data_IF_584205208534
#
_entry.id   IF_584205208534
#
_cell.length_a   1.000
_cell.length_b   1.000
_cell.length_c   1.000
_cell.angle_alpha   90.00
_cell.angle_beta   90.00
_cell.angle_gamma   90.00
#
_symmetry.space_group_name_H-M   'P 1'
#
loop_
_entity.id
_entity.type
_entity.pdbx_description
1 polymer ?
#
# COMPACT_ATOMS: atom_id res chain seq x y z
N UNK A 1 18.10 2.23 -22.63
CA UNK A 1 18.77 0.86 -22.32
C UNK A 1 17.63 0.14 -21.95
N UNK A 2 17.27 -1.32 -22.05
CA UNK A 2 16.43 -1.96 -21.31
C UNK A 2 16.78 -2.99 -20.29
N UNK A 3 16.55 -3.03 -19.44
CA UNK A 3 16.91 -4.36 -17.85
C UNK A 3 16.32 -5.39 -18.82
N UNK A 4 17.82 -6.38 -18.79
CA UNK A 4 18.00 -7.63 -19.06
C UNK A 4 16.68 -8.60 -18.46
N UNK A 5 15.67 -9.42 -19.01
CA UNK A 5 14.67 -10.29 -18.56
C UNK A 5 15.06 -11.30 -17.32
N UNK A 6 16.17 -11.30 -17.60
CA UNK A 6 17.70 -12.53 -16.81
C UNK A 6 17.79 -11.71 -15.79
N UNK A 7 17.86 -10.48 -15.40
CA UNK A 7 17.63 -9.55 -13.98
C UNK A 7 16.47 -9.21 -13.46
N UNK A 8 15.40 -9.95 -13.80
CA UNK A 8 13.95 -9.42 -13.32
C UNK A 8 13.36 -10.99 -12.68
N UNK A 9 13.03 -10.89 -11.66
CA UNK A 9 11.94 -11.93 -10.87
C UNK A 9 10.66 -11.65 -11.13
N UNK A 10 9.49 -12.31 -11.74
CA UNK A 10 8.36 -11.69 -11.69
C UNK A 10 7.51 -12.90 -10.64
N UNK A 11 7.20 -12.10 -9.40
CA UNK A 11 6.44 -12.73 -8.71
C UNK A 11 4.71 -12.64 -8.50
N UNK A 12 4.76 -13.90 -8.11
CA UNK A 12 3.13 -14.29 -8.68
C UNK A 12 1.98 -14.67 -7.59
N UNK A 13 1.89 -13.19 -6.54
CA UNK A 13 1.12 -14.97 -5.37
C UNK A 13 -0.03 -14.97 -6.01
N UNK A 14 -0.71 -16.19 -5.89
CA UNK A 14 -1.78 -16.77 -6.05
C UNK A 14 -3.18 -17.29 -5.23
N UNK A 15 -3.67 -17.69 -5.61
CA UNK A 15 -4.75 -18.27 -4.34
C UNK A 15 -5.59 -18.67 -5.67
N UNK A 16 -6.15 -19.79 -5.77
CA UNK A 16 -7.28 -20.33 -7.06
C UNK A 16 -7.26 -19.73 -8.56
N UNK A 17 -6.82 -19.74 -8.97
CA UNK A 17 -6.35 -18.67 -10.11
C UNK A 17 -6.03 -19.84 -11.41
N UNK A 18 -6.89 -20.84 -11.17
CA UNK A 18 -6.34 -21.84 -12.18
C UNK A 18 -6.69 -21.58 -13.46
N UNK A 19 -8.12 -20.75 -14.11
CA UNK A 19 -8.16 -20.08 -15.40
C UNK A 19 -7.38 -19.27 -15.78
N UNK A 20 -6.50 -18.51 -15.25
CA UNK A 20 -5.53 -17.06 -15.82
C UNK A 20 -4.57 -17.46 -15.23
N UNK A 21 -3.83 -18.12 -14.44
CA UNK A 21 -2.13 -19.12 -14.11
C UNK A 21 -1.84 -18.66 -15.21
N UNK A 22 -2.09 -19.80 -15.95
CA UNK A 22 -1.60 -20.26 -17.75
C UNK A 22 -1.32 -18.89 -18.30
N UNK A 23 -2.19 -18.58 -18.57
CA UNK A 23 -1.78 -17.00 -19.67
C UNK A 23 -1.29 -16.15 -19.37
N UNK A 24 -0.69 -15.53 -18.07
CA UNK A 24 -0.36 -15.02 -17.10
C UNK A 24 1.23 -15.35 -17.41
N UNK A 25 1.72 -16.72 -17.20
CA UNK A 25 3.09 -17.29 -17.24
C UNK A 25 3.27 -17.00 -18.77
N UNK A 26 2.86 -17.37 -19.10
CA UNK A 26 2.92 -17.51 -20.94
C UNK A 26 3.14 -16.33 -21.67
N UNK A 27 2.49 -15.10 -20.84
CA UNK A 27 2.58 -13.74 -21.27
C UNK A 27 4.10 -13.64 -21.09
N UNK A 28 4.77 -13.80 -19.57
CA UNK A 28 5.55 -13.30 -19.53
C UNK A 28 7.13 -14.06 -19.87
N UNK A 29 6.67 -15.48 -19.87
CA UNK A 29 7.73 -16.07 -20.94
C UNK A 29 8.20 -15.90 -22.24
N UNK A 30 7.05 -15.46 -23.09
CA UNK A 30 6.81 -15.31 -24.41
C UNK A 30 7.62 -13.64 -24.64
N UNK A 31 8.23 -12.77 -23.37
CA UNK A 31 8.51 -11.29 -22.89
C UNK A 31 10.06 -12.02 -23.06
N UNK A 32 10.41 -13.20 -22.53
CA UNK A 32 11.86 -13.58 -22.68
C UNK A 32 12.34 -13.57 -20.74
N UNK A 33 11.12 -13.08 -19.63
CA UNK A 33 11.09 -13.60 -18.42
C UNK A 33 11.26 -14.76 -18.13
N UNK A 34 12.67 -15.73 -17.38
CA UNK A 34 13.35 -16.92 -16.97
C UNK A 34 12.67 -17.25 -15.55
N UNK A 35 12.56 -15.86 -14.91
CA UNK A 35 13.13 -16.36 -13.34
C UNK A 35 11.26 -15.70 -13.19
N UNK A 36 10.18 -16.66 -12.86
CA UNK A 36 9.16 -16.34 -12.70
C UNK A 36 8.82 -17.80 -11.41
N UNK A 37 8.42 -16.81 -10.33
CA UNK A 37 8.28 -17.32 -9.21
C UNK A 37 6.69 -17.36 -8.35
N UNK A 38 6.09 -18.54 -8.48
CA UNK A 38 4.61 -18.48 -8.11
C UNK A 38 4.80 -18.58 -6.77
N UNK A 39 3.66 -17.75 -6.11
CA UNK A 39 4.08 -18.17 -4.30
C UNK A 39 2.10 -18.59 -4.44
N UNK A 40 2.13 -19.46 -4.23
CA UNK A 40 0.36 -20.22 -3.89
C UNK A 40 0.15 -20.34 -2.56
N UNK A 41 -1.26 -19.69 -2.28
CA UNK A 41 -1.85 -19.42 -1.15
C UNK A 41 -2.70 -20.66 -0.58
N UNK A 42 -1.98 -21.72 -1.12
CA UNK A 42 -2.98 -23.23 -0.73
C UNK A 42 -4.42 -22.99 -1.51
N UNK A 43 -3.65 -23.57 -2.73
CA UNK A 43 -4.81 -23.07 -3.66
C UNK A 43 -5.46 -24.45 -3.73
N UNK A 44 -7.37 -24.60 -4.16
CA UNK A 44 -7.72 -26.09 -4.22
C UNK A 44 -8.12 -26.68 -5.27
N UNK A 45 -7.67 -25.70 -6.20
CA UNK A 45 -8.03 -26.04 -7.77
C UNK A 45 -6.59 -26.19 -8.46
N UNK A 46 -6.37 -26.11 -9.77
CA UNK A 46 -5.02 -26.77 -10.55
C UNK A 46 -4.57 -25.65 -10.67
N UNK A 47 -4.76 -24.66 -9.61
CA UNK A 47 -3.50 -23.84 -10.12
C UNK A 47 -1.77 -24.40 -9.88
N UNK A 48 -2.10 -24.72 -9.15
CA UNK A 48 -0.45 -25.28 -8.91
C UNK A 48 0.16 -26.37 -9.78
N UNK A 49 -1.06 -26.98 -10.31
CA UNK A 49 -0.73 -28.22 -11.24
C UNK A 49 -0.31 -27.63 -12.47
N UNK A 50 -1.06 -26.44 -12.84
CA UNK A 50 -0.97 -25.57 -14.50
C UNK A 50 0.37 -24.77 -14.07
N UNK A 51 0.54 -24.34 -13.18
CA UNK A 51 1.97 -23.12 -13.13
C UNK A 51 3.12 -24.35 -13.21
N UNK A 52 3.02 -25.86 -12.56
CA UNK A 52 4.31 -26.64 -12.60
C UNK A 52 4.60 -27.15 -13.88
N UNK A 53 3.62 -27.25 -14.90
CA UNK A 53 3.48 -27.73 -16.01
C UNK A 53 4.05 -26.92 -17.28
N UNK A 54 4.24 -25.62 -16.72
CA UNK A 54 4.78 -24.33 -17.72
C UNK A 54 6.09 -24.17 -17.32
N UNK A 55 6.80 -25.27 -16.39
CA UNK A 55 8.24 -25.35 -16.03
C UNK A 55 8.73 -23.68 -15.27
N UNK A 56 7.49 -23.05 -14.69
CA UNK A 56 7.88 -22.29 -13.53
C UNK A 56 8.58 -22.86 -11.78
N UNK A 57 9.39 -22.15 -11.30
CA UNK A 57 9.29 -22.20 -9.64
C UNK A 57 7.94 -21.80 -8.95
N UNK A 58 6.94 -22.74 -8.41
CA UNK A 58 6.20 -22.95 -8.08
C UNK A 58 6.74 -23.36 -6.14
N UNK A 59 6.03 -22.90 -5.07
CA UNK A 59 5.85 -22.72 -3.72
C UNK A 59 4.92 -22.57 -3.27
N UNK A 60 4.45 -23.17 -1.89
CA UNK A 60 3.31 -22.88 -1.15
C UNK A 60 3.77 -22.09 -0.13
N UNK A 61 3.29 -21.38 0.30
CA UNK A 61 3.48 -20.23 1.54
C UNK A 61 3.25 -21.14 2.99
N UNK A 62 3.33 -20.88 3.82
CA UNK A 62 3.88 -21.34 5.25
C UNK A 62 2.45 -20.75 6.05
N UNK A 63 2.09 -19.29 5.58
CA UNK A 63 1.11 -18.69 6.39
C UNK A 63 -0.28 -18.44 5.80
N UNK A 64 -0.82 -17.74 5.86
CA UNK A 64 -2.19 -17.15 4.93
C UNK A 64 -2.15 -15.78 4.31
N UNK A 65 -2.48 -15.71 2.96
CA UNK A 65 -2.99 -14.00 2.84
C UNK A 65 -1.93 -14.03 1.55
N UNK A 66 -2.10 -12.82 0.75
CA UNK A 66 -1.64 -12.23 -0.33
C UNK A 66 -0.20 -11.52 0.61
N UNK A 67 -0.26 -10.71 1.28
CA UNK A 67 1.17 -10.08 2.27
C UNK A 67 2.11 -11.10 2.42
N UNK A 68 1.35 -12.14 3.43
CA UNK A 68 2.52 -13.37 3.23
C UNK A 68 3.18 -14.55 2.41
N UNK A 69 2.50 -14.27 1.56
CA UNK A 69 3.24 -14.61 0.33
C UNK A 69 4.28 -14.44 -0.24
N UNK A 70 3.67 -13.03 -0.51
CA UNK A 70 4.87 -11.93 -0.88
C UNK A 70 6.10 -11.67 0.00
N UNK A 71 5.53 -11.82 1.42
CA UNK A 71 7.11 -11.66 2.49
C UNK A 71 7.80 -12.99 2.15
N UNK A 72 7.20 -14.20 2.09
CA UNK A 72 8.02 -15.52 2.22
C UNK A 72 8.80 -15.24 0.65
N UNK A 73 8.19 -14.80 -0.16
CA UNK A 73 8.45 -14.93 -1.67
C UNK A 73 10.03 -14.48 -1.51
N UNK A 74 9.80 -12.97 -1.01
CA UNK A 74 11.10 -12.45 -1.08
C UNK A 74 12.45 -12.50 -0.58
N UNK A 75 12.24 -14.02 0.35
CA UNK A 75 13.66 -14.69 0.94
C UNK A 75 14.24 -15.26 -0.02
N UNK A 76 13.39 -15.47 -1.65
CA UNK A 76 13.86 -16.97 -2.69
C UNK A 76 14.24 -15.95 -3.55
N UNK A 77 14.03 -14.71 -3.92
CA UNK A 77 14.15 -13.78 -5.05
C UNK A 77 15.78 -13.70 -4.71
N UNK A 78 16.24 -13.93 -5.91
CA UNK A 78 17.88 -13.31 -5.71
C UNK A 78 18.02 -12.20 -6.98
N UNK A 79 17.17 -11.90 -7.98
CA UNK A 79 17.43 -11.07 -9.05
C UNK A 79 17.11 -9.88 -8.51
N UNK A 80 18.62 -8.51 -9.54
CA UNK A 80 18.27 -7.46 -8.55
C UNK A 80 16.98 -6.81 -8.89
N UNK A 81 16.37 -6.90 -9.95
CA UNK A 81 14.66 -6.64 -9.91
C UNK A 81 13.37 -7.35 -9.66
N UNK A 82 12.55 -6.94 -9.40
CA UNK A 82 11.27 -7.68 -9.08
C UNK A 82 10.14 -7.29 -9.71
N UNK A 83 9.21 -7.55 -10.23
CA UNK A 83 7.80 -7.35 -10.78
C UNK A 83 7.42 -8.06 -10.08
N UNK A 84 6.09 -7.53 -8.96
CA UNK A 84 4.98 -8.30 -8.60
C UNK A 84 4.28 -8.32 -9.31
N UNK A 85 3.13 -9.06 -9.82
CA UNK A 85 1.69 -8.86 -10.28
C UNK A 85 0.67 -10.12 -9.92
N UNK A 86 -0.36 -9.69 -10.10
CA UNK A 86 -1.50 -10.96 -9.60
C UNK A 86 -1.76 -11.95 -10.50
N UNK A 87 -2.08 -12.85 -10.20
CA UNK A 87 -2.32 -14.15 -10.98
C UNK A 87 -3.55 -14.76 -11.71
N UNK A 88 -4.53 -13.01 -11.32
CA UNK A 88 -6.32 -13.42 -12.34
C UNK A 88 -5.91 -12.90 -13.60
N UNK A 89 -5.13 -12.56 -14.13
CA UNK A 89 -4.82 -12.38 -15.82
C UNK A 89 -5.69 -10.53 -15.72
N UNK A 90 -6.25 -10.18 -14.97
CA UNK A 90 -6.54 -8.19 -15.15
C UNK A 90 -4.98 -7.35 -15.33
N UNK A 91 -4.07 -7.61 -15.25
CA UNK A 91 -2.68 -7.12 -15.84
C UNK A 91 -2.03 -8.11 -17.17
N UNK A 92 -1.11 -7.23 -17.76
CA UNK A 92 -0.67 -7.60 -18.98
C UNK A 92 0.60 -7.43 -18.97
N UNK A 93 1.67 -8.75 -19.16
CA UNK A 93 2.87 -8.61 -19.00
C UNK A 93 3.89 -8.00 -19.85
N UNK A 94 2.77 -7.48 -20.81
CA UNK A 94 3.19 -5.94 -22.00
C UNK A 94 3.56 -4.96 -21.61
N UNK A 95 3.13 -4.53 -20.43
CA UNK A 95 3.66 -3.03 -19.39
C UNK A 95 4.89 -3.68 -18.52
N UNK A 96 4.71 -4.81 -18.31
CA UNK A 96 6.36 -4.91 -17.26
C UNK A 96 7.39 -3.95 -17.75
N UNK A 97 7.84 -3.39 -18.93
CA UNK A 97 8.51 -2.58 -19.90
C UNK A 97 8.50 -1.13 -19.18
N UNK A 98 6.99 -0.95 -18.98
CA UNK A 98 7.47 0.48 -18.50
C UNK A 98 7.06 0.54 -16.87
N UNK A 99 6.70 -0.26 -16.30
CA UNK A 99 6.99 -0.39 -14.60
C UNK A 99 9.00 -0.55 -14.33
N UNK A 100 9.70 -1.71 -15.38
CA UNK A 100 11.01 -1.49 -15.29
C UNK A 100 11.64 -0.59 -16.05
N UNK A 101 11.69 0.67 -16.65
CA UNK A 101 12.18 1.62 -17.07
C UNK A 101 12.39 2.62 -16.27
N UNK A 102 11.54 2.85 -15.34
CA UNK A 102 11.98 3.69 -14.65
C UNK A 102 13.12 3.45 -13.33
N UNK A 103 13.12 2.11 -12.81
CA UNK A 103 13.87 1.60 -12.26
C UNK A 103 15.52 1.40 -12.75
N UNK A 104 15.48 1.32 -14.01
CA UNK A 104 16.57 1.90 -14.69
C UNK A 104 17.42 3.49 -14.84
N UNK A 105 16.33 4.14 -14.38
CA UNK A 105 16.59 5.55 -14.15
C UNK A 105 16.83 5.90 -12.95
N UNK A 106 16.99 4.93 -11.95
CA UNK A 106 17.37 5.39 -10.30
C UNK A 106 16.14 5.30 -9.37
N UNK A 107 15.03 4.96 -10.10
CA UNK A 107 13.63 4.96 -9.22
C UNK A 107 13.97 3.57 -8.48
N UNK A 108 13.06 3.44 -7.31
CA UNK A 108 13.27 2.26 -6.38
C UNK A 108 11.80 1.83 -6.19
N UNK A 109 10.83 2.35 -6.58
CA UNK A 109 9.94 1.59 -6.55
C UNK A 109 9.00 2.18 -7.66
N UNK A 110 8.07 1.32 -8.37
CA UNK A 110 7.38 1.78 -9.62
C UNK A 110 5.86 1.15 -9.12
N UNK A 111 4.62 2.12 -9.61
CA UNK A 111 3.26 1.52 -9.19
C UNK A 111 2.46 1.79 -10.63
N UNK A 112 2.18 0.30 -11.11
CA UNK A 112 1.54 1.00 -12.44
C UNK A 112 -0.70 1.33 -11.70
N UNK A 113 -0.78 2.82 -12.54
CA UNK A 113 -1.81 2.88 -12.39
C UNK A 113 -3.35 2.23 -13.27
N UNK A 114 -4.02 2.00 -12.86
CA UNK A 114 -5.17 1.49 -13.29
C UNK A 114 -5.97 2.56 -13.45
N UNK A 115 -6.32 3.52 -12.65
CA UNK A 115 -7.56 4.22 -12.41
C UNK A 115 -7.98 4.98 -14.00
N UNK A 116 -6.65 5.11 -14.61
CA UNK A 116 -7.07 6.22 -15.86
C UNK A 116 -6.96 5.00 -17.26
N UNK A 117 -6.96 3.70 -17.16
CA UNK A 117 -6.88 2.76 -18.04
C UNK A 117 -7.31 1.70 -17.89
N UNK A 118 -8.24 1.55 -17.21
CA UNK A 118 -9.26 0.70 -17.02
C UNK A 118 -10.37 0.10 -18.14
N UNK A 119 -10.41 -0.85 -18.74
CA UNK A 119 -11.87 -1.04 -19.57
C UNK A 119 -12.57 -1.11 -18.78
N UNK A 120 -13.92 -0.28 -19.89
CA UNK A 120 -15.17 -0.57 -19.27
C UNK A 120 -15.91 -1.31 -18.78
N UNK A 121 -15.98 -1.64 -17.32
CA UNK A 121 -16.49 -2.50 -16.23
C UNK A 121 -15.42 -3.44 -16.31
N UNK A 122 -14.01 -3.23 -15.92
CA UNK A 122 -13.03 -3.64 -14.64
C UNK A 122 -13.30 -3.31 -13.59
N UNK A 123 -13.78 -1.95 -13.38
CA UNK A 123 -13.98 -1.81 -11.94
C UNK A 123 -15.97 -1.55 -11.88
N UNK A 124 -16.39 -1.99 -10.91
CA UNK A 124 -17.60 -1.85 -10.26
C UNK A 124 -17.66 -0.17 -9.12
N UNK A 125 -18.68 0.45 -9.73
CA UNK A 125 -18.54 1.70 -9.14
C UNK A 125 -18.45 1.86 -7.19
N UNK A 126 -18.80 1.08 -6.63
CA UNK A 126 -18.20 0.90 -5.16
C UNK A 126 -16.55 0.34 -5.14
N UNK A 127 -16.15 -0.69 -6.01
CA UNK A 127 -14.56 -1.01 -5.77
C UNK A 127 -13.80 1.02 -6.32
N UNK A 128 -14.53 1.12 -7.66
CA UNK A 128 -13.80 2.57 -8.26
C UNK A 128 -13.93 3.53 -7.18
N UNK A 129 -15.08 4.48 -6.28
CA UNK A 129 -14.57 5.00 -5.43
C UNK A 129 -14.35 4.87 -4.47
N UNK A 130 -14.25 3.91 -3.68
CA UNK A 130 -13.28 3.20 -2.42
C UNK A 130 -12.20 3.19 -2.92
N UNK A 131 -11.47 3.01 -3.90
CA UNK A 131 -10.00 3.24 -4.23
C UNK A 131 -9.41 4.29 -3.83
N UNK A 132 -10.60 5.54 -4.77
CA UNK A 132 -10.35 7.19 -5.03
C UNK A 132 -10.58 7.44 -3.54
N UNK A 133 -11.20 6.91 -2.50
CA UNK A 133 -11.41 7.44 -1.13
C UNK A 133 -10.09 7.06 -0.49
N UNK A 134 -9.69 6.04 -0.40
CA UNK A 134 -8.56 5.35 -0.11
C UNK A 134 -7.12 6.16 -0.17
N UNK A 135 -7.36 6.57 -1.81
CA UNK A 135 -6.25 7.79 -2.00
C UNK A 135 -6.13 8.88 -1.75
N UNK A 136 -7.83 9.33 -1.15
CA UNK A 136 -7.47 10.60 -1.09
C UNK A 136 -6.72 10.72 0.54
N UNK A 137 -7.43 9.82 1.05
CA UNK A 137 -7.42 9.39 2.79
C UNK A 137 -5.69 9.25 2.65
N UNK A 138 -4.90 8.42 2.08
CA UNK A 138 -3.34 8.42 2.32
C UNK A 138 -2.45 9.76 1.70
N UNK A 139 -3.37 10.41 0.59
CA UNK A 139 -2.39 11.60 0.44
C UNK A 139 -2.82 12.04 1.58
N UNK A 140 -3.47 12.71 1.96
CA UNK A 140 -3.85 13.50 3.62
C UNK A 140 -2.69 12.82 4.81
N UNK A 141 -2.89 11.97 4.88
CA UNK A 141 -2.16 10.77 5.95
C UNK A 141 -0.95 10.90 5.54
N UNK A 142 -0.28 10.26 4.41
CA UNK A 142 1.24 10.49 4.16
C UNK A 142 2.04 11.56 3.54
N UNK A 143 0.94 12.57 2.71
CA UNK A 143 1.64 13.98 2.10
C UNK A 143 2.13 13.21 0.83
N UNK A 144 1.50 12.19 0.01
CA UNK A 144 1.98 11.92 -0.62
C UNK A 144 0.77 11.56 -2.44
N UNK A 145 0.71 12.07 -3.13
CA UNK A 145 -0.13 12.06 -4.53
C UNK A 145 0.36 10.74 -5.41
N UNK A 146 -0.07 9.22 -5.24
CA UNK A 146 0.57 8.28 -5.61
C UNK A 146 -0.50 7.47 -6.63
N UNK A 147 -1.73 8.55 -6.72
CA UNK A 147 -2.72 7.89 -7.43
C UNK A 147 -3.29 6.55 -7.49
N UNK A 148 -2.80 5.34 -7.23
CA UNK A 148 -3.39 3.97 -7.26
C UNK A 148 -2.20 3.11 -6.07
N UNK A 149 -2.34 3.36 -4.69
CA UNK A 149 -1.80 2.63 -3.60
C UNK A 149 -2.46 1.28 -3.91
N UNK A 150 -3.41 0.79 -4.08
CA UNK A 150 -4.10 -0.52 -4.26
C UNK A 150 -3.57 -1.42 -5.24
N UNK A 151 -3.05 -0.74 -6.42
CA UNK A 151 -2.24 -1.45 -7.73
C UNK A 151 -1.20 -2.75 -6.57
N UNK A 152 -1.69 -3.95 -7.53
CA UNK A 152 -0.76 -5.15 -7.51
C UNK A 152 0.38 -5.06 -8.41
N UNK A 153 0.23 -4.18 -9.42
CA UNK A 153 1.20 -4.49 -10.44
C UNK A 153 2.39 -3.44 -10.34
N UNK A 154 3.64 -3.63 -9.44
CA UNK A 154 3.95 -2.91 -9.23
C UNK A 154 5.71 -3.82 -9.51
N UNK A 155 6.85 -2.82 -9.70
CA UNK A 155 8.43 -3.30 -9.85
C UNK A 155 9.00 -2.47 -8.59
N UNK A 156 10.22 -3.22 -8.14
CA UNK A 156 10.88 -2.72 -6.88
C UNK A 156 12.58 -3.01 -7.73
N UNK A 157 13.39 -2.28 -7.08
CA UNK A 157 14.75 -2.89 -6.93
C UNK A 157 14.73 -3.68 -5.75
N UNK A 158 15.79 -5.02 -5.88
CA UNK A 158 16.09 -5.93 -4.52
C UNK A 158 16.05 -4.87 -3.24
N UNK A 159 17.12 -4.05 -3.26
CA UNK A 159 17.38 -3.22 -2.34
C UNK A 159 16.34 -2.47 -1.30
N UNK A 160 15.14 -1.81 -2.71
CA UNK A 160 14.25 -1.10 -1.90
C UNK A 160 13.72 -1.64 -1.30
N UNK A 161 13.10 -3.04 -2.01
CA UNK A 161 12.06 -3.89 -1.16
C UNK A 161 12.07 -4.78 -0.33
N UNK A 162 13.69 -4.87 0.03
CA UNK A 162 13.91 -5.45 1.42
C UNK A 162 14.49 -4.56 2.73
N UNK A 163 14.61 -3.27 2.47
CA UNK A 163 14.52 -2.68 3.44
C UNK A 163 13.45 -1.86 3.92
N UNK A 164 12.29 -2.48 3.38
CA UNK A 164 10.72 -2.54 3.97
C UNK A 164 10.62 -2.97 5.34
N UNK A 165 9.93 -3.14 5.87
CA UNK A 165 9.97 -3.79 7.28
C UNK A 165 7.86 -3.93 7.14
N UNK A 166 7.37 -4.92 6.00
CA UNK A 166 6.42 -5.18 5.37
C UNK A 166 5.99 -6.68 7.24
N UNK A 167 4.40 -6.29 7.21
CA UNK A 167 4.15 -6.79 8.82
C UNK A 167 2.66 -7.76 7.94
N UNK A 168 1.86 -6.83 7.27
CA UNK A 168 0.78 -7.22 7.01
C UNK A 168 0.86 -8.62 6.15
N UNK A 169 -0.69 -8.88 6.21
CA UNK A 169 -0.19 -10.46 5.65
C UNK A 169 -1.38 -10.53 4.47
N UNK A 170 -2.37 -9.80 4.77
CA UNK A 170 -3.78 -9.58 3.89
C UNK A 170 -3.18 -8.73 2.68
N UNK A 171 -4.47 -8.32 1.73
CA UNK A 171 -4.50 -7.10 0.78
C UNK A 171 -4.14 -5.38 1.07
N UNK A 172 -3.69 -5.11 2.91
CA UNK A 172 -3.49 -4.43 3.10
C UNK A 172 -1.70 -4.25 2.68
N UNK A 173 -1.19 -5.15 2.53
CA UNK A 173 0.40 -5.15 1.75
C UNK A 173 0.35 -3.80 0.64
N UNK A 174 -0.31 -3.88 0.00
CA UNK A 174 -0.06 -3.10 -1.22
C UNK A 174 -0.15 -1.53 -0.81
N UNK A 175 -0.86 -1.51 0.33
CA UNK A 175 -0.47 -0.34 1.20
C UNK A 175 0.68 0.24 2.29
N UNK A 176 0.78 -0.87 2.63
CA UNK A 176 2.05 -0.67 3.40
C UNK A 176 3.33 -0.93 2.92
N UNK A 177 3.67 -1.48 1.45
CA UNK A 177 4.73 -1.42 0.61
C UNK A 177 4.82 -0.03 0.28
N UNK A 178 3.73 0.69 -0.22
CA UNK A 178 3.60 2.60 -0.21
C UNK A 178 3.85 2.86 0.91
N UNK A 179 3.92 2.80 2.05
CA UNK A 179 3.66 3.80 3.25
C UNK A 179 5.11 3.86 3.29
N UNK A 180 5.71 1.97 3.69
CA UNK A 180 7.30 1.90 3.94
C UNK A 180 7.86 2.61 2.74
N UNK A 181 7.75 2.82 1.62
CA UNK A 181 8.88 3.48 0.44
C UNK A 181 8.43 4.59 0.52
N UNK A 182 7.61 5.56 0.99
CA UNK A 182 7.56 6.79 1.78
C UNK A 182 8.43 7.49 2.52
N UNK A 183 8.13 6.39 3.62
CA UNK A 183 8.88 6.47 4.96
C UNK A 183 10.44 6.55 4.74
N UNK A 184 10.60 5.59 3.68
CA UNK A 184 12.54 5.30 3.67
C UNK A 184 12.96 6.24 2.56
N UNK A 185 11.72 7.19 2.29
CA UNK A 185 12.46 8.36 0.94
C UNK A 185 12.70 7.77 -0.42
N UNK A 186 12.37 6.85 -0.33
CA UNK A 186 12.18 6.10 -1.67
C UNK A 186 12.22 6.68 -2.84
N UNK A 187 12.56 6.84 -3.59
CA UNK A 187 12.44 7.30 -5.49
C UNK A 187 11.17 6.50 -5.77
N UNK A 188 9.61 7.15 -6.18
CA UNK A 188 8.57 6.33 -6.29
C UNK A 188 8.31 6.80 -7.66
N UNK A 189 7.97 6.02 -8.68
CA UNK A 189 7.08 6.71 -9.80
C UNK A 189 6.00 6.07 -9.81
N UNK A 190 4.65 6.87 -10.51
CA UNK A 190 3.26 5.85 -11.21
C UNK A 190 3.37 6.10 -12.55
N UNK A 191 3.17 5.06 -13.16
CA UNK A 191 2.61 4.92 -14.56
C UNK A 191 1.94 3.90 -15.28
N UNK A 192 1.47 4.47 -16.09
CA UNK A 192 -0.27 3.96 -16.22
C UNK A 192 0.02 2.70 -16.67
N UNK A 193 -1.17 1.61 -16.76
CA UNK A 193 -0.82 0.22 -16.77
C UNK A 193 -2.55 -0.42 -17.23
N UNK A 194 -2.53 -1.19 -18.36
CA UNK A 194 -3.76 -1.61 -19.35
C UNK A 194 -4.30 -2.57 -17.56
N UNK A 195 -5.25 -2.19 -17.22
CA UNK A 195 -6.09 -3.31 -16.57
C UNK A 195 -7.51 -4.26 -17.15
N UNK A 196 -7.58 -4.84 -17.48
CA UNK A 196 -8.43 -5.59 -18.06
C UNK A 196 -9.65 -6.04 -17.28
N UNK A 197 -10.56 -6.47 -17.58
CA UNK A 197 -12.32 -6.76 -17.18
C UNK A 197 -11.34 -8.60 -16.77
N UNK A 198 -11.91 -9.01 -15.49
CA UNK A 198 -11.60 -10.37 -14.90
C UNK A 198 -12.24 -10.90 -15.59
N UNK A 199 -11.58 -12.17 -16.18
CA UNK A 199 -12.42 -13.40 -16.71
C UNK A 199 -13.50 -13.95 -16.26
N UNK A 200 -14.72 -14.15 -17.00
CA UNK A 200 -15.51 -14.62 -16.62
C UNK A 200 -16.00 -16.10 -16.00
N UNK A 201 -16.68 -15.72 -14.49
CA UNK A 201 -16.71 -16.86 -13.70
C UNK A 201 -15.41 -16.67 -12.76
N UNK A 202 -14.41 -15.95 -12.44
CA UNK A 202 -13.75 -15.84 -11.48
C UNK A 202 -14.25 -14.80 -10.61
N UNK A 203 -13.80 -14.96 -9.34
CA UNK A 203 -14.69 -14.31 -8.10
C UNK A 203 -13.47 -13.57 -7.66
N UNK A 204 -13.51 -11.68 -7.30
CA UNK A 204 -12.84 -11.62 -6.55
C UNK A 204 -12.53 -11.79 -5.37
N UNK A 205 -11.18 -11.85 -4.53
CA UNK A 205 -11.44 -12.47 -3.15
C UNK A 205 -10.97 -11.28 -1.80
N UNK A 206 -11.27 -10.24 -2.57
CA UNK A 206 -11.08 -9.13 -1.59
C UNK A 206 -12.34 -8.88 -1.41
N UNK A 207 -13.06 -8.40 0.00
CA UNK A 207 -14.18 -8.65 0.09
C UNK A 207 -14.13 -6.58 0.34
N UNK A 208 -14.64 -5.99 -0.26
CA UNK A 208 -14.79 -4.12 -0.41
C UNK A 208 -14.99 -3.65 1.08
N UNK A 209 -15.90 -3.79 1.37
CA UNK A 209 -16.15 -3.35 3.20
C UNK A 209 -14.98 -4.13 4.51
N UNK A 210 -14.77 -4.97 4.37
CA UNK A 210 -14.19 -5.60 5.45
C UNK A 210 -12.55 -5.36 5.33
N UNK A 211 -11.85 -5.43 3.87
CA UNK A 211 -10.56 -5.45 3.55
C UNK A 211 -10.52 -3.62 3.63
N UNK A 212 -11.78 -2.92 2.91
CA UNK A 212 -11.41 -1.70 3.00
C UNK A 212 -11.31 -0.77 4.16
N UNK A 213 -12.08 -1.41 5.39
CA UNK A 213 -11.74 -0.73 6.94
C UNK A 213 -10.35 -1.35 7.35
N UNK A 214 -10.03 -2.69 6.70
CA UNK A 214 -8.27 -3.29 7.09
C UNK A 214 -7.65 -1.68 6.74
N UNK A 215 -7.85 -1.67 5.13
CA UNK A 215 -6.63 -0.72 4.65
C UNK A 215 -6.54 0.39 5.18
N UNK A 216 -8.13 1.51 5.34
CA UNK A 216 -8.14 2.64 6.11
C UNK A 216 -7.31 2.51 7.31
N UNK A 217 -7.89 1.21 8.46
CA UNK A 217 -7.01 1.30 9.81
C UNK A 217 -5.60 1.42 9.57
N UNK A 218 -5.08 0.30 8.63
CA UNK A 218 -3.09 0.68 8.28
C UNK A 218 -2.81 1.71 7.96
N UNK A 219 -3.23 2.76 7.30
CA UNK A 219 -3.04 3.99 6.60
C UNK A 219 -2.65 4.78 8.30
N UNK A 220 -4.40 5.02 8.52
CA UNK A 220 -4.61 5.41 9.93
C UNK A 220 -3.10 5.11 10.29
N UNK A 221 -3.12 3.65 11.46
CA UNK A 221 -2.13 3.29 12.24
C UNK A 221 -0.48 3.47 11.72
N UNK A 222 0.03 3.33 10.51
CA UNK A 222 1.26 3.90 10.24
C UNK A 222 1.04 5.74 9.92
N UNK A 223 0.43 6.07 9.58
CA UNK A 223 0.40 7.87 9.71
C UNK A 223 1.20 8.22 11.42
N UNK A 224 0.99 6.98 12.72
CA UNK A 224 1.64 7.55 13.86
C UNK A 224 3.06 8.08 13.30
N UNK A 225 3.52 7.37 13.00
CA UNK A 225 5.03 7.48 13.17
C UNK A 225 5.57 8.37 11.69
N UNK A 226 4.67 8.20 10.74
CA UNK A 226 5.21 9.21 9.55
C UNK A 226 4.40 10.93 9.05
N UNK A 227 3.44 10.69 9.81
CA UNK A 227 2.58 12.34 10.31
C UNK A 227 1.66 12.42 11.73
N UNK A 228 2.24 12.40 12.82
CA UNK A 228 1.72 12.67 14.01
C UNK A 228 0.85 13.57 14.20
N UNK A 229 1.13 14.68 13.57
CA UNK A 229 -0.17 15.61 13.47
C UNK A 229 -1.20 14.96 12.82
N UNK A 230 -1.38 14.17 11.76
CA UNK A 230 -2.14 13.97 11.25
C UNK A 230 -3.10 12.68 12.35
N UNK A 231 -2.35 11.94 12.98
CA UNK A 231 -2.93 10.97 13.74
C UNK A 231 -3.69 11.39 14.82
N UNK A 232 -2.83 12.20 15.55
CA UNK A 232 -2.81 12.62 16.74
C UNK A 232 -4.25 13.77 16.90
N UNK A 233 -4.08 14.62 15.82
CA UNK A 233 -4.45 16.08 15.80
C UNK A 233 -6.07 15.53 14.94
N UNK A 234 -6.35 14.58 14.22
CA UNK A 234 -7.45 13.55 14.08
C UNK A 234 -8.18 13.59 15.46
N UNK A 235 -7.44 12.90 16.01
CA UNK A 235 -7.98 12.53 16.97
C UNK A 235 -8.70 13.26 18.19
N UNK A 236 -7.56 14.01 18.54
CA UNK A 236 -7.65 15.29 18.96
C UNK A 236 -9.05 16.18 18.98
N UNK A 237 -9.29 16.51 17.74
CA UNK A 237 -10.16 17.24 16.80
C UNK A 237 -11.77 16.57 17.31
N UNK A 238 -11.55 15.53 16.84
CA UNK A 238 -12.66 14.18 17.44
C UNK A 238 -13.30 14.72 18.69
N UNK A 239 -12.48 14.16 19.77
CA UNK A 239 -12.75 14.49 21.35
C UNK A 239 -13.40 15.70 21.30
N UNK A 240 -12.38 17.02 20.83
CA UNK A 240 -12.92 18.27 21.18
C UNK A 240 -14.62 18.68 20.72
N UNK A 241 -14.70 18.02 18.93
CA UNK A 241 -16.29 18.24 18.58
C UNK A 241 -17.09 17.65 19.34
N UNK A 242 -16.76 15.95 19.95
CA UNK A 242 -17.65 15.70 20.73
C UNK A 242 -17.95 16.67 22.29
N UNK A 243 -16.53 17.01 22.83
CA UNK A 243 -17.15 17.61 23.83
C UNK A 243 -18.15 19.27 23.79
N UNK A 244 -17.62 19.66 22.38
CA UNK A 244 -18.08 20.83 22.16
C UNK A 244 -19.88 20.85 21.24
N UNK A 245 -20.20 19.52 20.95
CA UNK A 245 -21.67 18.94 20.97
C UNK A 245 -22.28 18.95 22.33
N UNK A 246 -21.24 18.29 23.52
CA UNK A 246 -22.18 18.31 24.21
C UNK A 246 -22.47 19.82 25.35
N UNK A 247 -21.48 20.44 25.10
CA UNK A 247 -21.24 21.75 25.59
C UNK A 247 -22.65 22.55 25.16
N UNK A 248 -22.92 22.35 23.65
CA UNK A 248 -24.14 23.24 22.78
C UNK A 248 -25.10 22.89 23.79
N UNK A 249 -25.25 21.44 23.87
CA UNK A 249 -26.59 21.19 24.29
C UNK A 249 -27.05 21.51 25.62
N UNK A 250 -25.65 21.46 26.78
CA UNK A 250 -25.93 21.70 28.30
C UNK A 250 -26.46 23.32 27.94
N UNK A 251 -25.77 24.67 27.09
CA UNK A 251 -26.00 25.52 27.03
C UNK A 251 -27.08 25.66 27.18
N UNK A 252 -28.15 24.80 25.51
CA UNK A 252 -29.67 25.17 25.28
C UNK A 252 -30.54 24.94 26.05
N UNK A 253 -29.99 23.76 27.30
CA UNK A 253 -30.82 23.47 28.87
C UNK A 253 -30.67 24.43 29.87
N UNK A 254 -29.44 24.98 29.13
CA UNK A 254 -29.72 26.29 30.52
C UNK A 254 -30.27 27.21 30.39
N UNK A 255 -30.27 27.73 28.52
CA UNK A 255 -31.44 28.86 28.35
C UNK A 255 -32.87 28.33 29.09
N UNK A 256 -33.29 27.37 29.13
CA UNK A 256 -34.89 26.86 29.32
C UNK A 256 -34.38 26.63 31.05
N UNK A 257 -33.61 26.96 31.97
CA UNK A 257 -33.33 26.54 33.31
C UNK A 257 -32.98 25.48 34.17
N UNK A 258 -32.34 24.63 33.13
CA UNK A 258 -32.23 23.35 33.39
C UNK A 258 -30.14 23.32 33.70
N UNK A 259 -30.08 22.72 35.02
CA UNK A 259 -28.75 23.13 35.06
C UNK A 259 -28.28 21.04 35.15
N UNK A 260 -26.70 21.19 33.95
CA UNK A 260 -26.10 19.96 34.09
C UNK A 260 -24.72 20.15 34.98
N UNK A 261 -24.45 20.43 35.86
CA UNK A 261 -23.38 20.63 36.27
C UNK A 261 -21.85 19.58 36.21
N UNK A 262 -22.48 18.27 36.30
CA UNK A 262 -21.82 17.16 35.09
C UNK A 262 -21.56 16.62 34.07
N UNK A 263 -22.89 17.31 33.51
CA UNK A 263 -22.00 17.48 31.99
C UNK A 263 -21.22 18.89 31.50
N UNK A 264 -21.32 19.81 32.20
CA UNK A 264 -20.49 21.19 32.03
C UNK A 264 -19.15 20.48 32.23
N UNK A 265 -18.91 20.03 33.15
CA UNK A 265 -17.28 19.59 33.61
C UNK A 265 -17.39 18.54 32.47
N UNK A 266 -17.69 17.49 32.03
CA UNK A 266 -17.34 16.68 31.41
C UNK A 266 -17.11 17.66 30.03
N UNK A 267 -18.26 18.23 29.39
CA UNK A 267 -17.47 19.17 28.16
C UNK A 267 -15.98 19.86 28.44
N UNK A 268 -15.92 20.78 29.42
CA UNK A 268 -14.61 21.18 29.52
C UNK A 268 -13.49 20.15 29.15
N UNK A 269 -13.67 19.37 30.15
CA UNK A 269 -12.32 17.97 30.02
C UNK A 269 -12.28 17.51 28.55
N UNK A 270 -13.24 17.36 28.13
CA UNK A 270 -13.30 16.53 26.93
C UNK A 270 -12.72 17.63 25.65
N UNK A 271 -12.67 19.08 25.70
CA UNK A 271 -12.41 20.41 24.99
C UNK A 271 -10.66 20.07 25.23
N UNK A 272 -10.63 20.46 26.77
CA UNK A 272 -8.75 20.29 26.86
C UNK A 272 -8.05 19.09 26.84
N UNK A 273 -8.41 17.98 26.99
CA UNK A 273 -7.98 16.27 26.38
C UNK A 273 -7.80 16.35 24.75
N UNK A 274 -8.91 16.45 24.09
CA UNK A 274 -8.44 16.63 22.49
C UNK A 274 -7.92 17.75 22.21
N UNK A 275 -7.60 19.26 22.54
CA UNK A 275 -6.54 20.39 22.68
C UNK A 275 -5.13 19.72 22.85
N UNK A 276 -5.13 18.97 24.41
CA UNK A 276 -3.64 18.30 24.81
C UNK A 276 -3.48 17.36 23.83
N UNK A 277 -3.92 16.63 23.43
CA UNK A 277 -3.96 15.69 21.85
C UNK A 277 -3.29 16.04 21.22
N UNK A 278 -4.27 17.47 20.55
CA UNK A 278 -3.97 17.75 19.56
C UNK A 278 -2.67 18.72 19.29
N UNK A 279 -1.80 19.02 20.66
CA UNK A 279 -1.32 20.06 20.96
C UNK A 279 0.27 18.09 20.50
N UNK A 280 0.11 17.81 21.44
CA UNK A 280 1.09 16.17 21.19
C UNK A 280 1.23 16.38 20.06
N UNK A 281 0.37 15.88 18.78
CA UNK A 281 0.76 15.62 17.29
C UNK A 281 1.50 16.33 16.71
N UNK A 282 1.28 18.17 17.34
CA UNK A 282 2.25 19.27 16.57
C UNK A 282 3.49 19.08 17.31
N UNK A 283 4.07 18.69 18.76
CA UNK A 283 5.47 19.10 18.93
C UNK A 283 5.68 17.23 18.78
N UNK A 284 5.08 15.96 18.43
CA UNK A 284 5.65 15.07 17.88
C UNK A 284 6.21 14.97 16.52
N UNK A 285 5.66 15.87 15.82
CA UNK A 285 5.62 16.39 14.19
C UNK A 285 6.76 17.57 14.66
N UNK A 286 7.24 18.52 14.54
CA UNK A 286 8.31 18.98 14.95
C UNK A 286 9.74 17.85 14.92
N UNK A 287 9.66 16.84 16.28
CA UNK A 287 10.32 16.10 16.67
C UNK A 287 10.76 15.10 15.80
N UNK A 288 9.69 14.52 14.98
CA UNK A 288 10.23 14.47 13.39
C UNK A 288 11.13 15.06 12.33
N UNK A 289 10.75 16.16 12.50
CA UNK A 289 10.99 17.07 11.69
C UNK A 289 12.95 17.13 11.82
N UNK A 290 12.85 17.66 12.87
CA UNK A 290 14.05 17.81 13.26
C UNK A 290 15.01 15.92 13.80
N UNK A 291 14.39 15.17 13.51
CA UNK A 291 15.34 14.06 13.78
C UNK A 291 15.60 13.49 11.68
N UNK A 292 14.68 14.05 11.40
CA UNK A 292 14.84 13.74 9.47
C UNK A 292 15.91 14.52 9.22
N UNK A 293 16.02 15.72 9.71
CA UNK A 293 17.63 16.71 9.49
C UNK A 293 18.71 16.37 9.83
N UNK A 294 18.59 15.54 10.94
CA UNK A 294 20.33 15.08 11.66
C UNK A 294 20.41 13.70 10.69
N UNK A 295 19.66 12.93 10.43
CA UNK A 295 19.56 11.65 9.81
C UNK A 295 20.11 12.38 7.94
N UNK A 296 19.81 13.62 7.74
CA UNK A 296 20.31 13.61 6.59
C UNK A 296 21.74 14.58 6.70
N UNK A 297 22.41 15.41 7.15
CA UNK A 297 23.38 15.37 7.77
C UNK A 297 24.20 14.42 7.89
N UNK A 298 24.24 13.34 9.12
CA UNK A 298 24.34 12.28 9.19
C UNK A 298 25.08 11.75 7.81
N UNK A 299 24.57 11.06 7.13
CA UNK A 299 24.21 10.93 5.35
C UNK A 299 25.20 12.08 4.24
N UNK A 300 25.21 13.55 4.22
CA UNK A 300 26.07 13.69 3.93
C UNK A 300 27.43 13.78 4.45
N UNK A 301 27.84 13.67 5.59
CA UNK A 301 29.33 13.57 6.06
C UNK A 301 29.62 11.76 5.74
N UNK A 302 29.15 11.11 5.94
CA UNK A 302 29.44 9.51 4.99
C UNK A 302 29.45 9.63 3.78
N UNK A 303 29.49 10.42 3.24
CA UNK A 303 29.52 10.01 1.81
C UNK A 303 31.02 10.81 1.52
N UNK A 304 31.73 9.67 0.60
CA UNK A 304 33.36 10.20 0.45
C UNK A 304 33.28 11.24 -0.53
N UNK A 305 34.18 12.25 0.28
CA UNK A 305 34.24 13.37 -0.73
C UNK A 305 34.79 12.84 -1.97
N UNK A 306 34.49 13.49 -2.96
CA UNK A 306 34.74 12.92 -4.48
C UNK A 306 35.84 14.49 -4.62
N UNK A 307 37.02 13.60 -4.41
CA UNK A 307 38.53 14.49 -4.77
C UNK A 307 38.05 14.85 -6.33
N UNK A 308 37.91 16.56 -6.42
CA UNK A 308 38.00 17.26 -7.49
C UNK A 308 39.14 17.04 -8.52
#
# INVERSE_FOLDING_TARGET
>A
MKINPDEVSVLIPTLNEAPTIGSVIKEFQQLGYSHILVMDGHSTDKTIEIARGLGVTVKTQTGRGKGNAIIEALEQIRQPYIILVDGDGTYTARDAEKLLRPLYLGFDHVIGDRMNTAEKGAFNFVNYTGNQLINILFKIAHGSDLHDILSGYRAFTMDSIRGMRLKERGFEIETEMTIEAVRNEQRIMVVPVHYRKRVAGTRTKLDPFYDGVRIISTIYRLAKVNNPIFYFGLMGILISLGGMAIGVYVVMDWLRGINHIPMTILTVLLIMVGFEIFMFGVISDILLAFHREILREIQLLQQPRKER
#
